data_IF_054689799314
#
_entry.id   IF_054689799314
#
_cell.length_a   1.000
_cell.length_b   1.000
_cell.length_c   1.000
_cell.angle_alpha   90.00
_cell.angle_beta   90.00
_cell.angle_gamma   90.00
#
_symmetry.space_group_name_H-M   'P 1'
#
loop_
_entity.id
_entity.type
_entity.pdbx_description
1 polymer ?
2 water ?
#
# COMPACT_ATOMS: atom_id res chain seq x y z
N UNK A 26 11.28 -25.21 29.73
CA UNK A 26 10.98 -26.48 29.08
C UNK A 26 10.87 -26.31 27.58
N UNK A 27 10.05 -25.33 27.16
CA UNK A 27 9.76 -25.15 25.75
C UNK A 27 11.03 -24.88 24.96
N UNK A 28 11.79 -23.87 25.38
CA UNK A 28 13.04 -23.52 24.72
C UNK A 28 13.92 -24.75 24.55
N UNK A 29 14.44 -25.27 25.66
CA UNK A 29 15.27 -26.47 25.66
C UNK A 29 14.72 -27.53 24.73
N UNK A 30 13.51 -28.02 25.02
CA UNK A 30 12.86 -29.02 24.17
C UNK A 30 12.88 -28.59 22.71
N UNK A 31 12.37 -27.40 22.42
CA UNK A 31 12.36 -26.93 21.04
C UNK A 31 13.77 -26.75 20.51
N UNK A 32 14.69 -26.29 21.37
CA UNK A 32 16.08 -26.23 20.97
C UNK A 32 16.62 -27.63 20.68
N UNK A 33 16.20 -28.61 21.48
CA UNK A 33 16.58 -29.99 21.22
C UNK A 33 16.02 -30.49 19.91
N UNK A 34 15.02 -29.79 19.36
CA UNK A 34 14.48 -30.11 18.04
C UNK A 34 15.39 -29.65 16.91
N UNK A 35 16.58 -29.15 17.23
CA UNK A 35 17.64 -28.98 16.24
C UNK A 35 18.34 -30.34 16.04
N UNK A 36 17.54 -31.32 15.62
CA UNK A 36 17.99 -32.70 15.53
C UNK A 36 17.97 -33.22 14.10
N UNK A 37 17.05 -34.13 13.80
CA UNK A 37 16.96 -34.72 12.47
C UNK A 37 15.50 -34.74 12.03
N UNK A 38 15.28 -35.03 10.75
CA UNK A 38 13.96 -34.86 10.15
C UNK A 38 13.00 -35.96 10.57
N UNK A 39 13.40 -37.23 10.38
CA UNK A 39 12.51 -38.33 10.75
C UNK A 39 12.26 -38.36 12.26
N UNK A 40 13.30 -38.09 13.05
CA UNK A 40 13.14 -38.03 14.49
C UNK A 40 12.24 -36.89 14.92
N UNK A 41 12.28 -35.77 14.20
CA UNK A 41 11.38 -34.66 14.49
C UNK A 41 9.93 -35.06 14.27
N UNK A 42 9.62 -35.60 13.09
CA UNK A 42 8.26 -36.01 12.79
C UNK A 42 7.77 -37.07 13.77
N UNK A 43 8.64 -38.01 14.14
CA UNK A 43 8.25 -39.05 15.08
C UNK A 43 7.96 -38.47 16.46
N UNK A 44 8.89 -37.67 16.99
CA UNK A 44 8.71 -37.07 18.31
C UNK A 44 7.45 -36.21 18.36
N UNK A 45 7.32 -35.27 17.43
CA UNK A 45 6.17 -34.37 17.46
C UNK A 45 4.88 -35.14 17.20
N UNK A 46 4.96 -36.26 16.47
CA UNK A 46 3.80 -37.13 16.36
C UNK A 46 3.44 -37.76 17.70
N UNK A 47 4.45 -38.13 18.49
CA UNK A 47 4.17 -38.60 19.84
C UNK A 47 3.55 -37.50 20.70
N UNK A 48 3.92 -36.25 20.44
CA UNK A 48 3.26 -35.14 21.14
C UNK A 48 1.80 -35.00 20.69
N UNK A 49 1.54 -35.17 19.39
CA UNK A 49 0.15 -35.15 18.91
C UNK A 49 -0.66 -36.28 19.55
N UNK A 50 -0.06 -37.45 19.72
CA UNK A 50 -0.76 -38.55 20.36
C UNK A 50 -1.02 -38.25 21.84
N UNK A 51 -0.01 -37.76 22.55
CA UNK A 51 -0.18 -37.43 23.95
C UNK A 51 -1.14 -36.27 24.14
N UNK A 52 -1.09 -35.28 23.25
CA UNK A 52 -1.90 -34.07 23.36
C UNK A 52 -2.51 -33.75 22.01
N UNK A 53 -3.78 -34.09 21.82
CA UNK A 53 -4.54 -33.52 20.72
C UNK A 53 -4.61 -32.01 20.91
N UNK A 54 -4.40 -31.28 19.81
CA UNK A 54 -4.31 -29.82 19.81
C UNK A 54 -3.01 -29.34 20.47
N UNK A 55 -1.92 -30.06 20.21
CA UNK A 55 -0.62 -29.64 20.73
C UNK A 55 0.01 -28.56 19.88
N UNK A 56 -0.26 -28.56 18.57
CA UNK A 56 0.33 -27.58 17.67
C UNK A 56 -0.43 -26.27 17.63
N UNK A 57 -1.47 -26.12 18.46
CA UNK A 57 -2.23 -24.89 18.54
C UNK A 57 -2.16 -24.25 19.93
N UNK A 58 -1.49 -24.90 20.88
CA UNK A 58 -1.30 -24.32 22.20
C UNK A 58 -0.02 -23.47 22.21
N UNK A 59 -0.10 -22.32 22.85
CA UNK A 59 1.05 -21.43 22.96
C UNK A 59 1.81 -21.75 24.24
N UNK A 60 3.13 -21.52 24.19
CA UNK A 60 4.02 -21.93 25.27
C UNK A 60 4.93 -20.79 25.67
N UNK A 61 5.34 -20.81 26.94
CA UNK A 61 6.00 -19.68 27.57
C UNK A 61 7.50 -19.68 27.27
N UNK A 62 8.05 -18.48 27.11
CA UNK A 62 9.46 -18.23 26.86
C UNK A 62 10.04 -17.39 27.99
N UNK A 63 11.37 -17.46 28.22
CA UNK A 63 11.97 -16.80 29.40
C UNK A 63 11.62 -15.33 29.58
N UNK A 64 11.12 -14.70 28.53
CA UNK A 64 10.88 -13.26 28.55
C UNK A 64 9.44 -12.90 28.88
N UNK A 65 8.52 -13.86 28.85
CA UNK A 65 7.11 -13.61 29.00
C UNK A 65 6.31 -13.79 27.73
N UNK A 66 6.98 -13.85 26.58
CA UNK A 66 6.30 -14.10 25.32
C UNK A 66 5.77 -15.53 25.28
N UNK A 67 4.80 -15.74 24.40
CA UNK A 67 4.18 -17.05 24.22
C UNK A 67 4.19 -17.42 22.75
N UNK A 68 4.69 -18.61 22.44
CA UNK A 68 4.80 -19.08 21.07
C UNK A 68 4.31 -20.52 20.96
N UNK A 69 4.06 -20.93 19.72
CA UNK A 69 3.80 -22.32 19.39
C UNK A 69 5.08 -22.95 18.83
N UNK A 70 4.97 -24.21 18.41
CA UNK A 70 6.11 -24.86 17.76
C UNK A 70 6.43 -24.17 16.44
N UNK A 71 5.38 -23.82 15.67
CA UNK A 71 5.59 -23.14 14.40
C UNK A 71 6.20 -21.77 14.61
N UNK A 72 5.70 -21.01 15.60
CA UNK A 72 6.25 -19.69 15.88
C UNK A 72 7.73 -19.78 16.24
N UNK A 73 8.08 -20.67 17.17
CA UNK A 73 9.48 -20.79 17.58
C UNK A 73 10.35 -21.28 16.43
N UNK A 74 9.79 -22.11 15.53
CA UNK A 74 10.53 -22.49 14.34
C UNK A 74 10.82 -21.28 13.46
N UNK A 75 9.82 -20.39 13.29
CA UNK A 75 10.01 -19.24 12.42
C UNK A 75 10.98 -18.24 13.04
N UNK A 76 10.96 -18.08 14.36
CA UNK A 76 11.82 -17.11 15.01
C UNK A 76 13.30 -17.42 14.83
N UNK A 77 13.64 -18.66 14.54
CA UNK A 77 15.03 -19.07 14.27
C UNK A 77 15.21 -19.14 12.77
N UNK A 78 15.94 -18.17 12.21
CA UNK A 78 16.14 -18.11 10.76
C UNK A 78 17.30 -17.19 10.41
N UNK A 91 17.02 -29.11 6.60
CA UNK A 91 16.70 -27.70 6.78
C UNK A 91 15.46 -27.53 7.65
N UNK A 92 15.38 -26.41 8.35
CA UNK A 92 14.22 -26.11 9.19
C UNK A 92 12.93 -26.11 8.39
N UNK A 93 13.02 -25.88 7.07
CA UNK A 93 11.86 -25.73 6.21
C UNK A 93 10.94 -26.94 6.30
N UNK A 94 11.39 -28.11 5.82
CA UNK A 94 10.54 -29.30 5.77
C UNK A 94 9.91 -29.61 7.13
N UNK A 95 10.59 -29.31 8.22
CA UNK A 95 9.98 -29.44 9.54
C UNK A 95 8.83 -28.46 9.71
N UNK A 96 9.05 -27.20 9.33
CA UNK A 96 7.97 -26.22 9.34
C UNK A 96 6.80 -26.69 8.48
N UNK A 97 7.10 -27.26 7.31
CA UNK A 97 6.08 -27.74 6.40
C UNK A 97 5.30 -28.90 7.00
N UNK A 98 5.96 -29.73 7.81
CA UNK A 98 5.25 -30.82 8.48
C UNK A 98 4.33 -30.28 9.57
N UNK A 99 4.84 -29.35 10.39
CA UNK A 99 4.02 -28.72 11.41
C UNK A 99 2.79 -28.07 10.75
N UNK A 100 2.99 -27.45 9.59
CA UNK A 100 1.86 -26.96 8.80
C UNK A 100 0.94 -28.09 8.40
N UNK A 101 1.52 -29.22 7.98
CA UNK A 101 0.73 -30.28 7.36
C UNK A 101 -0.20 -30.96 8.37
N UNK A 102 0.28 -31.22 9.58
CA UNK A 102 -0.54 -31.94 10.54
C UNK A 102 -0.89 -31.09 11.77
N UNK A 103 -1.56 -29.97 11.54
CA UNK A 103 -2.03 -29.12 12.63
C UNK A 103 -3.50 -28.76 12.39
N UNK A 104 -4.28 -28.77 13.47
CA UNK A 104 -5.71 -28.49 13.34
C UNK A 104 -5.96 -27.06 12.88
N UNK A 105 -5.16 -26.12 13.37
CA UNK A 105 -5.24 -24.74 12.95
C UNK A 105 -3.83 -24.19 12.78
N UNK A 106 -3.59 -23.49 11.68
CA UNK A 106 -2.29 -22.92 11.40
C UNK A 106 -2.25 -21.41 11.59
N UNK A 107 -3.40 -20.74 11.60
CA UNK A 107 -3.42 -19.30 11.86
C UNK A 107 -3.15 -18.97 13.31
N UNK A 108 -3.16 -19.96 14.21
CA UNK A 108 -2.92 -19.69 15.63
C UNK A 108 -1.49 -19.20 15.80
N UNK A 109 -1.34 -18.12 16.57
CA UNK A 109 -0.06 -17.46 16.72
C UNK A 109 0.30 -16.51 15.60
N UNK A 110 -0.49 -16.46 14.53
CA UNK A 110 -0.28 -15.61 13.36
C UNK A 110 1.13 -15.78 12.82
N UNK A 111 1.46 -16.94 12.25
CA UNK A 111 2.86 -17.17 11.82
C UNK A 111 3.25 -16.35 10.60
N UNK A 112 2.33 -16.20 9.64
CA UNK A 112 2.64 -15.40 8.46
C UNK A 112 2.91 -13.95 8.83
N UNK A 113 2.14 -13.42 9.79
CA UNK A 113 2.35 -12.04 10.24
C UNK A 113 3.76 -11.85 10.80
N UNK A 114 4.16 -12.71 11.74
CA UNK A 114 5.50 -12.57 12.31
C UNK A 114 6.58 -12.83 11.26
N UNK A 115 6.29 -13.68 10.26
CA UNK A 115 7.24 -13.90 9.18
C UNK A 115 7.47 -12.64 8.38
N UNK A 116 6.40 -11.89 8.08
CA UNK A 116 6.55 -10.65 7.33
C UNK A 116 7.20 -9.58 8.20
N UNK A 117 6.75 -9.45 9.45
CA UNK A 117 7.26 -8.41 10.34
C UNK A 117 8.75 -8.59 10.56
N UNK A 118 9.19 -9.82 10.84
CA UNK A 118 10.61 -10.07 11.04
C UNK A 118 11.43 -9.92 9.76
N UNK A 119 10.79 -9.76 8.61
CA UNK A 119 11.50 -9.58 7.37
C UNK A 119 11.88 -10.86 6.65
N UNK A 120 11.31 -12.00 7.03
CA UNK A 120 11.60 -13.27 6.38
C UNK A 120 10.65 -13.46 5.20
N UNK A 121 10.91 -12.67 4.15
CA UNK A 121 9.99 -12.61 3.02
C UNK A 121 9.95 -13.95 2.29
N UNK A 122 11.11 -14.60 2.12
CA UNK A 122 11.13 -15.90 1.46
C UNK A 122 10.33 -16.92 2.24
N UNK A 123 10.44 -16.90 3.58
CA UNK A 123 9.63 -17.77 4.41
C UNK A 123 8.15 -17.50 4.23
N UNK A 124 7.77 -16.22 4.11
CA UNK A 124 6.37 -15.88 3.91
C UNK A 124 5.86 -16.38 2.56
N UNK A 125 6.66 -16.21 1.51
CA UNK A 125 6.26 -16.72 0.20
C UNK A 125 6.16 -18.24 0.20
N UNK A 126 7.00 -18.92 0.97
CA UNK A 126 6.86 -20.36 1.11
C UNK A 126 5.55 -20.72 1.82
N UNK A 127 5.28 -20.08 2.96
CA UNK A 127 4.06 -20.37 3.69
C UNK A 127 2.82 -20.11 2.84
N UNK A 128 2.89 -19.09 1.97
CA UNK A 128 1.78 -18.83 1.06
C UNK A 128 1.74 -19.81 -0.12
N UNK A 129 2.67 -20.76 -0.19
CA UNK A 129 2.66 -21.74 -1.25
C UNK A 129 2.85 -21.15 -2.62
N UNK A 130 3.79 -20.23 -2.75
CA UNK A 130 4.05 -19.58 -4.04
C UNK A 130 5.55 -19.61 -4.34
N UNK A 143 7.79 -6.22 -15.47
CA UNK A 143 6.67 -6.76 -16.21
C UNK A 143 5.35 -6.27 -15.62
N UNK A 144 4.28 -6.30 -16.42
CA UNK A 144 2.96 -5.84 -15.99
C UNK A 144 2.52 -6.58 -14.72
N UNK A 145 2.43 -5.85 -13.60
CA UNK A 145 2.09 -6.48 -12.34
C UNK A 145 0.66 -7.02 -12.32
N UNK A 146 -0.22 -6.47 -13.15
CA UNK A 146 -1.57 -7.02 -13.26
C UNK A 146 -1.55 -8.39 -13.92
N UNK A 147 -0.77 -8.52 -14.99
CA UNK A 147 -0.62 -9.83 -15.63
C UNK A 147 0.02 -10.83 -14.67
N UNK A 148 0.92 -10.35 -13.82
CA UNK A 148 1.54 -11.23 -12.82
C UNK A 148 0.49 -11.67 -11.80
N UNK A 149 -0.35 -10.73 -11.35
CA UNK A 149 -1.36 -11.06 -10.34
C UNK A 149 -2.38 -12.05 -10.90
N UNK A 150 -2.85 -11.82 -12.13
CA UNK A 150 -3.76 -12.77 -12.76
C UNK A 150 -3.07 -14.10 -13.03
N UNK A 151 -1.75 -14.07 -13.24
CA UNK A 151 -0.98 -15.30 -13.48
C UNK A 151 -0.91 -16.15 -12.23
N UNK A 152 -0.21 -15.65 -11.19
CA UNK A 152 -0.07 -16.40 -9.96
C UNK A 152 -1.43 -16.66 -9.30
N UNK A 153 -2.44 -15.87 -9.64
CA UNK A 153 -3.80 -16.22 -9.24
C UNK A 153 -4.31 -17.41 -10.06
N UNK A 154 -3.93 -17.47 -11.34
CA UNK A 154 -4.33 -18.56 -12.21
C UNK A 154 -3.48 -19.82 -12.03
N UNK A 155 -2.45 -19.77 -11.18
CA UNK A 155 -1.68 -20.96 -10.83
C UNK A 155 -2.37 -21.80 -9.76
N UNK A 156 -3.69 -21.65 -9.64
CA UNK A 156 -4.47 -22.38 -8.64
C UNK A 156 -5.25 -23.52 -9.29
N UNK A 167 -6.15 -22.61 3.79
CA UNK A 167 -4.96 -22.75 4.62
C UNK A 167 -4.86 -21.56 5.58
N UNK A 168 -3.90 -20.67 5.32
CA UNK A 168 -3.81 -19.44 6.08
C UNK A 168 -4.97 -18.51 5.74
N UNK A 169 -5.47 -17.82 6.76
CA UNK A 169 -6.55 -16.83 6.59
C UNK A 169 -5.92 -15.46 6.38
N UNK A 170 -6.05 -14.93 5.17
CA UNK A 170 -5.32 -13.73 4.76
C UNK A 170 -6.02 -12.49 5.32
N UNK A 171 -7.16 -12.70 5.98
CA UNK A 171 -7.88 -11.59 6.59
C UNK A 171 -7.64 -11.46 8.08
N UNK A 172 -7.01 -12.45 8.71
CA UNK A 172 -6.76 -12.37 10.15
C UNK A 172 -5.76 -11.26 10.45
N UNK A 173 -5.85 -10.73 11.66
CA UNK A 173 -4.92 -9.72 12.15
C UNK A 173 -4.07 -10.32 13.26
N UNK A 174 -3.07 -9.57 13.69
CA UNK A 174 -2.17 -10.01 14.73
C UNK A 174 -2.49 -9.29 16.05
N UNK A 175 -1.61 -9.48 17.04
CA UNK A 175 -1.85 -8.89 18.35
C UNK A 175 -1.85 -7.38 18.36
N UNK A 176 -1.33 -6.75 17.31
CA UNK A 176 -1.35 -5.30 17.17
C UNK A 176 -2.44 -4.84 16.21
N UNK A 177 -3.33 -5.74 15.80
CA UNK A 177 -4.48 -5.38 15.00
C UNK A 177 -4.18 -5.06 13.55
N UNK A 178 -3.06 -5.54 13.02
CA UNK A 178 -2.63 -5.23 11.66
C UNK A 178 -3.03 -6.34 10.71
N UNK A 179 -3.74 -5.99 9.64
CA UNK A 179 -4.08 -6.96 8.62
C UNK A 179 -2.82 -7.43 7.90
N UNK A 180 -2.96 -8.54 7.18
CA UNK A 180 -1.82 -9.05 6.41
C UNK A 180 -1.51 -8.14 5.23
N UNK A 181 -2.53 -7.48 4.67
CA UNK A 181 -2.30 -6.52 3.60
C UNK A 181 -1.48 -5.33 4.10
N UNK A 182 -1.74 -4.88 5.32
CA UNK A 182 -0.96 -3.79 5.91
C UNK A 182 0.52 -4.15 5.97
N UNK A 183 0.82 -5.36 6.44
CA UNK A 183 2.21 -5.80 6.51
C UNK A 183 2.82 -5.93 5.12
N UNK A 184 2.06 -6.50 4.17
CA UNK A 184 2.56 -6.65 2.81
C UNK A 184 2.91 -5.31 2.19
N UNK A 185 2.05 -4.30 2.39
CA UNK A 185 2.34 -2.97 1.88
C UNK A 185 3.54 -2.35 2.58
N UNK A 186 3.61 -2.50 3.90
CA UNK A 186 4.73 -1.93 4.65
C UNK A 186 6.06 -2.55 4.21
N UNK A 187 6.04 -3.81 3.78
CA UNK A 187 7.27 -4.44 3.30
C UNK A 187 7.75 -3.81 2.00
N UNK A 188 6.84 -3.27 1.20
CA UNK A 188 7.15 -2.74 -0.13
C UNK A 188 7.90 -3.76 -0.97
N UNK A 189 7.30 -4.95 -1.08
CA UNK A 189 7.84 -6.04 -1.88
C UNK A 189 6.74 -6.54 -2.79
N UNK A 190 6.98 -6.46 -4.10
CA UNK A 190 5.94 -6.84 -5.07
C UNK A 190 5.55 -8.30 -4.91
N UNK A 191 6.52 -9.19 -4.74
CA UNK A 191 6.25 -10.62 -4.71
C UNK A 191 5.28 -10.97 -3.58
N UNK A 192 5.54 -10.47 -2.38
CA UNK A 192 4.70 -10.82 -1.25
C UNK A 192 3.30 -10.21 -1.37
N UNK A 193 3.22 -8.95 -1.81
CA UNK A 193 1.93 -8.30 -1.95
C UNK A 193 1.07 -9.01 -2.99
N UNK A 194 1.66 -9.39 -4.11
CA UNK A 194 0.93 -10.16 -5.11
C UNK A 194 0.53 -11.52 -4.56
N UNK A 195 1.41 -12.13 -3.74
CA UNK A 195 1.09 -13.42 -3.17
C UNK A 195 -0.10 -13.35 -2.22
N UNK A 196 -0.25 -12.22 -1.51
CA UNK A 196 -1.38 -12.08 -0.60
C UNK A 196 -2.65 -11.71 -1.36
N UNK A 197 -2.56 -10.75 -2.27
CA UNK A 197 -3.72 -10.34 -3.05
C UNK A 197 -4.26 -11.50 -3.89
N UNK A 198 -3.39 -12.42 -4.30
CA UNK A 198 -3.85 -13.57 -5.07
C UNK A 198 -4.76 -14.50 -4.28
N UNK A 199 -4.90 -14.28 -2.97
CA UNK A 199 -5.74 -15.11 -2.12
C UNK A 199 -7.07 -14.44 -1.78
N UNK A 200 -7.45 -13.42 -2.53
CA UNK A 200 -8.73 -12.73 -2.35
C UNK A 200 -8.99 -12.27 -0.91
N UNK A 201 -8.16 -11.39 -0.38
CA UNK A 201 -8.45 -10.80 0.93
C UNK A 201 -9.42 -9.63 0.75
N UNK A 202 -9.77 -9.00 1.86
CA UNK A 202 -10.59 -7.79 1.83
C UNK A 202 -9.62 -6.61 1.78
N UNK A 203 -9.62 -5.92 0.65
CA UNK A 203 -8.71 -4.79 0.43
C UNK A 203 -9.30 -3.53 1.04
N UNK A 204 -10.41 -3.67 1.76
CA UNK A 204 -11.05 -2.56 2.43
C UNK A 204 -10.88 -2.59 3.94
N UNK A 205 -10.36 -3.67 4.49
CA UNK A 205 -10.09 -3.75 5.92
C UNK A 205 -9.05 -2.71 6.31
N UNK A 206 -9.31 -2.02 7.41
CA UNK A 206 -8.52 -0.87 7.82
C UNK A 206 -7.67 -1.22 9.04
N UNK A 207 -6.48 -0.62 9.10
CA UNK A 207 -5.58 -0.80 10.23
C UNK A 207 -5.18 0.58 10.75
N UNK A 208 -5.20 0.74 12.07
CA UNK A 208 -4.83 2.00 12.70
C UNK A 208 -3.34 2.23 12.56
N UNK A 209 -2.95 3.32 11.88
CA UNK A 209 -1.55 3.52 11.55
C UNK A 209 -0.85 4.53 12.45
N UNK A 210 -1.40 5.74 12.59
CA UNK A 210 -0.71 6.81 13.27
C UNK A 210 -0.80 6.64 14.78
N UNK A 211 -0.01 7.46 15.50
CA UNK A 211 -0.15 7.55 16.94
C UNK A 211 -1.49 8.14 17.34
N UNK A 212 -2.14 8.87 16.43
CA UNK A 212 -3.53 9.26 16.60
C UNK A 212 -4.49 8.10 16.32
N UNK A 213 -3.97 6.91 16.05
CA UNK A 213 -4.76 5.72 15.79
C UNK A 213 -5.83 6.00 14.73
N UNK A 214 -5.34 6.29 13.53
CA UNK A 214 -6.20 6.61 12.40
C UNK A 214 -6.48 5.34 11.61
N UNK A 215 -7.74 5.04 11.29
CA UNK A 215 -8.04 3.91 10.41
C UNK A 215 -7.55 4.13 8.99
N UNK A 216 -6.56 3.34 8.59
CA UNK A 216 -5.93 3.45 7.27
C UNK A 216 -6.36 2.28 6.41
N UNK A 217 -6.98 2.56 5.28
CA UNK A 217 -7.28 1.51 4.32
C UNK A 217 -6.04 1.21 3.47
N UNK A 218 -5.97 0.01 2.87
CA UNK A 218 -4.78 -0.34 2.10
C UNK A 218 -4.45 0.64 0.98
N UNK A 219 -5.45 1.32 0.41
CA UNK A 219 -5.16 2.31 -0.61
C UNK A 219 -4.58 3.57 0.01
N UNK A 220 -5.05 3.95 1.20
CA UNK A 220 -4.47 5.07 1.93
C UNK A 220 -3.03 4.76 2.33
N UNK A 221 -2.83 3.61 2.97
CA UNK A 221 -1.48 3.18 3.35
C UNK A 221 -0.57 3.12 2.13
N UNK A 222 -1.08 2.62 1.01
CA UNK A 222 -0.29 2.58 -0.21
C UNK A 222 0.06 3.98 -0.70
N UNK A 223 -0.84 4.94 -0.49
CA UNK A 223 -0.54 6.32 -0.88
C UNK A 223 0.57 6.90 -0.01
N UNK A 224 0.39 6.82 1.31
CA UNK A 224 1.37 7.42 2.23
C UNK A 224 2.74 6.76 2.06
N UNK A 225 2.75 5.44 1.80
CA UNK A 225 4.00 4.75 1.53
C UNK A 225 4.59 5.12 0.17
N UNK A 226 3.85 5.87 -0.65
CA UNK A 226 4.26 6.21 -2.01
C UNK A 226 4.50 4.94 -2.84
N UNK A 227 3.68 3.93 -2.62
CA UNK A 227 3.81 2.64 -3.31
C UNK A 227 2.92 2.67 -4.54
N UNK A 228 3.52 2.98 -5.70
CA UNK A 228 2.75 3.06 -6.94
C UNK A 228 2.25 1.70 -7.37
N UNK A 229 3.12 0.68 -7.33
CA UNK A 229 2.72 -0.67 -7.70
C UNK A 229 1.61 -1.18 -6.79
N UNK A 230 1.67 -0.86 -5.50
CA UNK A 230 0.61 -1.25 -4.60
C UNK A 230 -0.72 -0.59 -4.93
N UNK A 231 -0.68 0.66 -5.39
CA UNK A 231 -1.90 1.32 -5.81
C UNK A 231 -2.46 0.65 -7.07
N UNK A 232 -1.58 0.33 -8.02
CA UNK A 232 -2.04 -0.33 -9.24
C UNK A 232 -2.63 -1.70 -8.95
N UNK A 233 -2.08 -2.41 -7.95
CA UNK A 233 -2.64 -3.72 -7.59
C UNK A 233 -3.97 -3.56 -6.86
N UNK A 234 -3.97 -2.80 -5.77
CA UNK A 234 -5.18 -2.65 -4.96
C UNK A 234 -6.33 -2.07 -5.77
N UNK A 235 -6.04 -1.20 -6.74
CA UNK A 235 -7.08 -0.64 -7.58
C UNK A 235 -7.81 -1.72 -8.36
N UNK A 236 -7.06 -2.68 -8.92
CA UNK A 236 -7.67 -3.76 -9.68
C UNK A 236 -8.56 -4.63 -8.81
N UNK A 237 -8.18 -4.83 -7.54
CA UNK A 237 -8.97 -5.64 -6.63
C UNK A 237 -10.26 -4.95 -6.18
N UNK A 238 -10.53 -3.74 -6.65
CA UNK A 238 -11.75 -3.04 -6.29
C UNK A 238 -11.63 -2.12 -5.11
N UNK A 239 -10.46 -1.53 -4.88
CA UNK A 239 -10.28 -0.63 -3.75
C UNK A 239 -11.11 0.63 -3.94
N UNK A 240 -11.25 1.39 -2.85
CA UNK A 240 -12.05 2.61 -2.83
C UNK A 240 -11.12 3.81 -3.04
N UNK A 241 -11.16 4.36 -4.24
CA UNK A 241 -10.32 5.49 -4.61
C UNK A 241 -10.93 6.84 -4.26
N UNK A 242 -12.23 6.88 -3.96
CA UNK A 242 -12.93 8.11 -3.62
C UNK A 242 -13.26 8.23 -2.15
N UNK A 243 -12.83 7.28 -1.32
CA UNK A 243 -13.11 7.32 0.11
C UNK A 243 -12.01 8.12 0.81
N UNK A 244 -12.36 9.16 1.57
CA UNK A 244 -11.31 9.97 2.22
C UNK A 244 -10.66 9.27 3.40
N UNK A 245 -9.77 9.98 4.10
CA UNK A 245 -9.02 9.41 5.21
C UNK A 245 -8.80 10.46 6.29
N UNK A 246 -9.17 10.12 7.52
CA UNK A 246 -8.81 10.93 8.65
C UNK A 246 -9.75 12.09 8.91
N UNK A 247 -9.28 13.00 9.77
CA UNK A 247 -10.09 14.14 10.18
C UNK A 247 -10.43 15.03 8.99
N UNK A 248 -9.45 15.31 8.13
CA UNK A 248 -9.72 16.00 6.88
C UNK A 248 -10.19 14.99 5.84
N UNK A 249 -11.16 15.41 5.02
CA UNK A 249 -11.65 14.53 3.96
C UNK A 249 -10.59 14.39 2.87
N UNK A 250 -9.46 13.77 3.20
CA UNK A 250 -8.35 13.61 2.28
C UNK A 250 -8.55 12.33 1.48
N UNK A 251 -9.15 12.47 0.29
CA UNK A 251 -9.23 11.35 -0.63
C UNK A 251 -7.82 10.94 -1.04
N UNK A 252 -7.66 9.70 -1.53
CA UNK A 252 -6.31 9.26 -1.96
C UNK A 252 -5.62 10.23 -2.88
N UNK A 253 -6.37 10.89 -3.76
CA UNK A 253 -5.79 11.91 -4.63
C UNK A 253 -5.29 13.09 -3.80
N UNK A 254 -6.18 13.67 -2.98
CA UNK A 254 -5.77 14.77 -2.11
C UNK A 254 -4.72 14.30 -1.11
N UNK A 255 -4.80 13.04 -0.69
CA UNK A 255 -3.81 12.51 0.25
C UNK A 255 -2.42 12.52 -0.37
N UNK A 256 -2.29 11.99 -1.59
CA UNK A 256 -1.00 12.02 -2.27
C UNK A 256 -0.57 13.43 -2.59
N UNK A 257 -1.52 14.33 -2.86
CA UNK A 257 -1.17 15.71 -3.19
C UNK A 257 -0.62 16.45 -1.98
N UNK A 258 -1.18 16.21 -0.80
CA UNK A 258 -0.78 16.95 0.39
C UNK A 258 0.59 16.50 0.89
N UNK A 259 0.79 15.19 0.98
CA UNK A 259 2.04 14.64 1.49
C UNK A 259 3.13 14.56 0.43
N UNK A 260 2.88 15.09 -0.76
CA UNK A 260 3.90 15.13 -1.79
C UNK A 260 4.25 13.78 -2.38
N UNK A 261 3.43 12.75 -2.15
CA UNK A 261 3.69 11.44 -2.72
C UNK A 261 3.38 11.46 -4.21
N UNK A 262 4.38 11.83 -5.02
CA UNK A 262 4.14 12.04 -6.44
C UNK A 262 3.89 10.72 -7.16
N UNK A 263 4.71 9.70 -6.88
CA UNK A 263 4.55 8.42 -7.55
C UNK A 263 3.18 7.81 -7.26
N UNK A 264 2.70 7.96 -6.02
CA UNK A 264 1.36 7.50 -5.70
C UNK A 264 0.31 8.27 -6.48
N UNK A 265 0.53 9.57 -6.68
CA UNK A 265 -0.41 10.37 -7.46
C UNK A 265 -0.44 9.91 -8.91
N UNK A 266 0.73 9.65 -9.50
CA UNK A 266 0.79 9.16 -10.88
C UNK A 266 0.12 7.80 -11.00
N UNK A 267 0.34 6.92 -10.02
CA UNK A 267 -0.31 5.62 -10.04
C UNK A 267 -1.82 5.76 -9.93
N UNK A 268 -2.30 6.69 -9.11
CA UNK A 268 -3.74 6.90 -8.97
C UNK A 268 -4.33 7.46 -10.26
N UNK A 269 -3.63 8.40 -10.90
CA UNK A 269 -4.17 9.05 -12.10
C UNK A 269 -4.20 8.11 -13.30
N UNK A 270 -3.46 7.00 -13.27
CA UNK A 270 -3.55 6.03 -14.35
C UNK A 270 -4.95 5.43 -14.45
N UNK A 271 -5.68 5.43 -13.35
CA UNK A 271 -7.05 4.93 -13.29
C UNK A 271 -8.01 5.97 -13.86
N UNK A 272 -9.24 5.56 -14.19
CA UNK A 272 -10.21 6.51 -14.76
C UNK A 272 -10.43 7.71 -13.84
N UNK A 273 -10.46 8.90 -14.46
CA UNK A 273 -10.60 10.13 -13.69
C UNK A 273 -11.97 10.24 -13.04
N UNK A 274 -13.00 9.66 -13.65
CA UNK A 274 -14.34 9.73 -13.08
C UNK A 274 -14.40 9.01 -11.74
N UNK A 275 -13.54 8.02 -11.53
CA UNK A 275 -13.51 7.26 -10.29
C UNK A 275 -12.48 7.79 -9.30
N UNK A 276 -11.94 8.99 -9.53
CA UNK A 276 -10.98 9.59 -8.62
C UNK A 276 -11.53 10.81 -7.89
N UNK A 277 -12.55 11.47 -8.44
CA UNK A 277 -13.16 12.65 -7.81
C UNK A 277 -12.13 13.74 -7.54
N UNK A 278 -11.52 14.23 -8.63
CA UNK A 278 -10.50 15.26 -8.53
C UNK A 278 -11.08 16.62 -8.17
N UNK A 279 -12.41 16.77 -8.21
CA UNK A 279 -13.05 18.04 -7.87
C UNK A 279 -13.22 18.21 -6.37
N UNK A 280 -13.44 17.11 -5.64
CA UNK A 280 -13.86 17.18 -4.25
C UNK A 280 -12.81 17.86 -3.38
N UNK A 281 -13.29 18.47 -2.29
CA UNK A 281 -12.43 19.21 -1.37
C UNK A 281 -12.46 18.54 0.01
N UNK A 282 -11.40 18.79 0.78
CA UNK A 282 -11.28 18.21 2.10
C UNK A 282 -11.78 19.16 3.18
N UNK A 283 -11.10 19.19 4.33
CA UNK A 283 -11.47 20.06 5.44
C UNK A 283 -10.38 21.07 5.78
N UNK A 284 -9.33 21.15 4.98
CA UNK A 284 -8.28 22.15 5.19
C UNK A 284 -8.75 23.46 4.54
N UNK A 285 -9.13 24.42 5.37
CA UNK A 285 -9.81 25.63 4.89
C UNK A 285 -8.85 26.78 4.64
N UNK A 288 -9.25 32.30 3.90
CA UNK A 288 -10.69 32.50 4.06
C UNK A 288 -11.29 31.42 4.96
N UNK A 289 -12.51 31.02 4.66
CA UNK A 289 -13.20 29.99 5.42
C UNK A 289 -14.32 29.42 4.55
N UNK A 290 -15.06 28.46 5.13
CA UNK A 290 -16.26 27.88 4.54
C UNK A 290 -15.97 26.95 3.36
N UNK A 291 -14.86 27.17 2.66
CA UNK A 291 -14.49 26.32 1.53
C UNK A 291 -13.10 25.72 1.78
N UNK A 292 -12.91 24.49 1.30
CA UNK A 292 -11.71 23.74 1.60
C UNK A 292 -10.81 23.47 0.43
N UNK A 293 -9.55 23.13 0.72
CA UNK A 293 -8.57 22.86 -0.32
C UNK A 293 -8.98 21.66 -1.17
N UNK A 294 -8.49 21.63 -2.40
CA UNK A 294 -8.58 20.48 -3.27
C UNK A 294 -7.17 19.98 -3.57
N UNK A 295 -7.09 18.82 -4.22
CA UNK A 295 -5.80 18.18 -4.45
C UNK A 295 -4.83 19.12 -5.16
N UNK A 296 -5.31 19.83 -6.19
CA UNK A 296 -4.47 20.78 -6.90
C UNK A 296 -4.06 21.92 -5.96
N UNK A 297 -5.04 22.49 -5.26
CA UNK A 297 -4.75 23.58 -4.33
C UNK A 297 -3.81 23.13 -3.23
N UNK A 298 -4.07 21.96 -2.65
CA UNK A 298 -3.19 21.43 -1.62
C UNK A 298 -1.78 21.20 -2.15
N UNK A 299 -1.65 20.84 -3.43
CA UNK A 299 -0.33 20.76 -4.03
C UNK A 299 0.29 22.14 -4.18
N UNK A 300 -0.53 23.17 -4.43
CA UNK A 300 0.01 24.52 -4.53
C UNK A 300 0.52 25.01 -3.18
N UNK A 301 -0.13 24.62 -2.09
CA UNK A 301 0.38 24.96 -0.76
C UNK A 301 1.74 24.32 -0.49
N UNK A 302 2.07 23.24 -1.20
CA UNK A 302 3.39 22.63 -1.06
C UNK A 302 4.47 23.46 -1.76
N UNK A 303 4.09 24.34 -2.68
CA UNK A 303 5.08 25.17 -3.37
C UNK A 303 5.58 26.32 -2.51
N UNK A 304 4.83 26.71 -1.48
CA UNK A 304 5.36 27.68 -0.53
C UNK A 304 6.62 27.17 0.14
N UNK A 305 6.73 25.85 0.30
CA UNK A 305 7.97 25.21 0.75
C UNK A 305 8.78 24.89 -0.49
N UNK A 306 9.69 25.79 -0.85
CA UNK A 306 10.42 25.65 -2.10
C UNK A 306 11.28 24.38 -2.13
N UNK A 307 11.69 23.89 -0.95
CA UNK A 307 12.57 22.73 -0.88
C UNK A 307 12.00 21.54 -1.63
N UNK A 308 10.68 21.40 -1.66
CA UNK A 308 10.01 20.37 -2.44
C UNK A 308 8.99 20.98 -3.39
N UNK A 309 9.25 22.19 -3.90
CA UNK A 309 8.32 22.82 -4.81
C UNK A 309 8.31 22.14 -6.18
N UNK A 310 9.50 21.77 -6.68
CA UNK A 310 9.61 21.16 -8.00
C UNK A 310 8.66 19.98 -8.14
N UNK A 311 8.80 18.98 -7.26
CA UNK A 311 7.90 17.83 -7.28
C UNK A 311 6.44 18.27 -7.28
N UNK A 312 6.11 19.25 -6.44
CA UNK A 312 4.74 19.76 -6.39
C UNK A 312 4.25 20.13 -7.77
N UNK A 313 5.04 20.93 -8.51
CA UNK A 313 4.70 21.30 -9.87
C UNK A 313 4.29 20.08 -10.68
N UNK A 314 5.14 19.04 -10.65
CA UNK A 314 4.82 17.79 -11.34
C UNK A 314 3.39 17.36 -11.05
N UNK A 315 3.08 17.17 -9.77
CA UNK A 315 1.74 16.77 -9.39
C UNK A 315 0.69 17.68 -9.99
N UNK A 316 0.86 18.99 -9.84
CA UNK A 316 -0.07 19.95 -10.41
C UNK A 316 -0.24 19.68 -11.89
N UNK A 317 0.88 19.63 -12.62
CA UNK A 317 0.83 19.27 -14.03
C UNK A 317 0.06 17.98 -14.22
N UNK A 318 0.46 16.92 -13.51
CA UNK A 318 -0.23 15.64 -13.60
C UNK A 318 -1.72 15.81 -13.41
N UNK A 319 -2.12 16.62 -12.42
CA UNK A 319 -3.55 16.80 -12.17
C UNK A 319 -4.19 17.56 -13.32
N UNK A 320 -3.56 18.65 -13.77
CA UNK A 320 -4.20 19.45 -14.81
C UNK A 320 -4.19 18.70 -16.14
N UNK A 321 -3.17 17.89 -16.39
CA UNK A 321 -3.11 17.14 -17.64
C UNK A 321 -4.15 16.03 -17.69
N UNK A 322 -4.50 15.46 -16.53
CA UNK A 322 -5.55 14.44 -16.47
C UNK A 322 -6.94 15.05 -16.38
N UNK A 323 -7.06 16.37 -16.35
CA UNK A 323 -8.35 17.02 -16.38
C UNK A 323 -8.78 17.73 -15.11
N UNK A 324 -7.91 17.79 -14.10
CA UNK A 324 -8.25 18.50 -12.87
C UNK A 324 -8.23 20.00 -13.10
N UNK A 325 -9.22 20.69 -12.54
CA UNK A 325 -9.33 22.12 -12.72
C UNK A 325 -8.20 22.84 -11.96
N UNK A 326 -7.71 23.95 -12.48
CA UNK A 326 -6.66 24.69 -11.80
C UNK A 326 -7.16 25.27 -10.49
N UNK A 327 -6.27 25.77 -9.63
CA UNK A 327 -6.72 26.36 -8.36
C UNK A 327 -7.64 27.54 -8.60
N UNK A 328 -8.52 27.79 -7.62
CA UNK A 328 -9.49 28.87 -7.68
C UNK A 328 -9.03 30.12 -6.96
N UNK A 329 -7.96 30.05 -6.18
CA UNK A 329 -7.45 31.19 -5.44
C UNK A 329 -6.51 32.00 -6.33
N UNK A 330 -6.74 33.32 -6.35
CA UNK A 330 -5.94 34.19 -7.22
C UNK A 330 -4.46 34.06 -6.92
N UNK A 331 -4.08 34.21 -5.65
CA UNK A 331 -2.68 34.11 -5.26
C UNK A 331 -2.05 32.84 -5.80
N UNK A 332 -2.60 31.68 -5.43
CA UNK A 332 -2.06 30.41 -5.93
C UNK A 332 -2.04 30.38 -7.44
N UNK A 333 -3.06 30.94 -8.09
CA UNK A 333 -3.04 31.05 -9.55
C UNK A 333 -1.81 31.79 -10.02
N UNK A 334 -1.58 33.00 -9.49
CA UNK A 334 -0.37 33.74 -9.81
C UNK A 334 0.87 32.95 -9.39
N UNK A 335 0.76 32.14 -8.34
CA UNK A 335 1.88 31.29 -7.92
C UNK A 335 2.29 30.34 -9.04
N UNK A 336 1.32 29.85 -9.81
CA UNK A 336 1.65 29.05 -10.98
C UNK A 336 2.18 29.93 -12.11
N UNK A 337 1.66 31.15 -12.24
CA UNK A 337 2.12 32.05 -13.28
C UNK A 337 3.52 32.56 -12.98
N UNK A 338 3.74 33.00 -11.73
CA UNK A 338 5.05 33.52 -11.34
C UNK A 338 6.13 32.45 -11.43
N UNK A 339 5.78 31.19 -11.17
CA UNK A 339 6.75 30.11 -11.21
C UNK A 339 6.05 28.84 -11.67
N UNK A 340 6.27 28.43 -12.92
CA UNK A 340 7.10 29.14 -13.90
C UNK A 340 6.71 28.69 -15.30
N UNK A 341 7.70 28.71 -16.20
CA UNK A 341 7.59 27.90 -17.40
C UNK A 341 7.89 26.44 -17.10
N UNK A 342 8.50 26.17 -15.94
CA UNK A 342 8.74 24.80 -15.50
C UNK A 342 7.46 24.03 -15.25
N UNK A 343 6.36 24.73 -14.96
CA UNK A 343 5.06 24.07 -14.95
C UNK A 343 4.77 23.45 -16.32
N UNK A 344 5.05 24.18 -17.39
CA UNK A 344 4.86 23.68 -18.74
C UNK A 344 5.96 22.70 -19.15
N UNK A 345 7.13 22.75 -18.50
CA UNK A 345 8.12 21.70 -18.72
C UNK A 345 7.65 20.38 -18.09
N UNK A 346 7.00 20.45 -16.94
CA UNK A 346 6.43 19.25 -16.33
C UNK A 346 5.20 18.77 -17.11
N UNK A 347 4.43 19.70 -17.69
CA UNK A 347 3.33 19.30 -18.56
C UNK A 347 3.86 18.61 -19.79
N UNK A 348 4.92 19.15 -20.39
CA UNK A 348 5.49 18.56 -21.60
C UNK A 348 6.10 17.20 -21.31
N UNK A 349 6.80 17.05 -20.18
CA UNK A 349 7.40 15.76 -19.84
C UNK A 349 6.35 14.75 -19.43
N UNK A 350 5.24 15.19 -18.83
CA UNK A 350 4.16 14.27 -18.48
C UNK A 350 3.28 13.94 -19.68
N UNK A 351 3.36 14.71 -20.75
CA UNK A 351 2.55 14.50 -21.94
C UNK A 351 3.31 13.81 -23.07
N UNK A 352 4.55 13.37 -22.80
CA UNK A 352 5.34 12.70 -23.84
C UNK A 352 4.75 11.34 -24.18
N UNK A 353 4.60 10.48 -23.19
CA UNK A 353 4.05 9.14 -23.40
C UNK A 353 2.53 9.09 -23.27
N UNK A 354 1.88 10.24 -23.12
CA UNK A 354 0.42 10.31 -22.97
C UNK A 354 -0.13 11.36 -23.93
N UNK A 355 -0.11 11.07 -25.24
CA UNK A 355 -0.62 12.05 -26.21
C UNK A 355 -2.14 12.19 -26.22
N UNK A 356 -2.87 11.25 -25.61
CA UNK A 356 -4.32 11.33 -25.56
C UNK A 356 -4.84 12.44 -24.66
N UNK A 357 -3.95 13.18 -24.00
CA UNK A 357 -4.34 14.27 -23.12
C UNK A 357 -4.10 15.65 -23.74
N UNK A 358 -3.38 15.71 -24.86
CA UNK A 358 -2.97 16.99 -25.42
C UNK A 358 -4.19 17.75 -25.94
N UNK A 359 -5.10 17.07 -26.64
CA UNK A 359 -6.26 17.76 -27.21
C UNK A 359 -7.09 18.42 -26.11
N UNK A 360 -7.33 17.70 -25.01
CA UNK A 360 -8.09 18.29 -23.91
C UNK A 360 -7.32 19.40 -23.23
N UNK A 361 -6.01 19.24 -23.07
CA UNK A 361 -5.20 20.27 -22.42
C UNK A 361 -5.23 21.57 -23.22
N UNK A 362 -4.80 21.51 -24.48
CA UNK A 362 -4.76 22.72 -25.29
C UNK A 362 -6.16 23.24 -25.55
N UNK A 363 -7.17 22.37 -25.51
CA UNK A 363 -8.54 22.84 -25.64
C UNK A 363 -8.93 23.71 -24.45
N UNK A 364 -8.66 23.24 -23.24
CA UNK A 364 -8.94 24.05 -22.06
C UNK A 364 -8.07 25.30 -22.01
N UNK A 365 -6.87 25.24 -22.59
CA UNK A 365 -5.92 26.34 -22.54
C UNK A 365 -6.30 27.52 -23.43
N UNK A 366 -7.33 27.38 -24.28
CA UNK A 366 -7.79 28.45 -25.14
C UNK A 366 -9.18 28.94 -24.74
N UNK A 367 -9.51 28.84 -23.46
CA UNK A 367 -10.84 29.23 -22.98
C UNK A 367 -10.75 30.46 -22.07
N UNK A 370 -11.30 27.82 -16.78
CA UNK A 370 -11.05 28.90 -17.74
C UNK A 370 -9.91 29.79 -17.26
N UNK A 371 -9.29 29.40 -16.15
CA UNK A 371 -8.15 30.13 -15.61
C UNK A 371 -6.82 29.62 -16.15
N UNK A 372 -6.77 28.39 -16.64
CA UNK A 372 -5.57 27.89 -17.30
C UNK A 372 -5.19 28.77 -18.49
N UNK A 373 -6.21 29.30 -19.19
CA UNK A 373 -5.99 30.25 -20.27
C UNK A 373 -5.12 31.41 -19.83
N UNK A 374 -5.46 32.00 -18.68
CA UNK A 374 -4.72 33.16 -18.19
C UNK A 374 -3.38 32.77 -17.58
N UNK A 375 -3.32 31.61 -16.93
CA UNK A 375 -2.08 31.17 -16.30
C UNK A 375 -1.01 30.92 -17.37
N UNK A 376 -1.38 30.22 -18.44
CA UNK A 376 -0.40 29.89 -19.48
C UNK A 376 0.00 31.14 -20.25
N UNK A 377 -0.96 31.97 -20.63
CA UNK A 377 -0.66 33.22 -21.32
C UNK A 377 -0.62 34.39 -20.35
N UNK A 385 1.82 29.24 -30.07
CA UNK A 385 0.92 28.71 -29.05
C UNK A 385 1.54 27.56 -28.27
N UNK A 386 0.71 26.64 -27.80
CA UNK A 386 1.15 25.69 -26.78
C UNK A 386 1.59 24.35 -27.36
N UNK A 387 1.02 23.92 -28.50
CA UNK A 387 1.32 22.58 -29.00
C UNK A 387 2.81 22.35 -29.12
N UNK A 388 3.51 23.26 -29.78
CA UNK A 388 4.98 23.16 -29.84
C UNK A 388 5.67 23.42 -28.48
N UNK A 389 4.93 23.50 -27.37
CA UNK A 389 5.47 23.76 -26.04
C UNK A 389 6.26 25.05 -26.01
#
# INVERSE_FOLDING_TARGET
MHHHHHHSSGVDLGTENLYFQSNADFVSEMNKILQMELEQFKEFIQKKLEEDKNYLEKLFWLPNGSQMTVLNYLIEQYSEPKLGIDDANRDLLAKIDFVLHEAKDVNVGEPLHQAIVAGKISLALHLLGVDENNFTPGESEKTDVLSILSKVRKKIEESFNHVKRCFFDVDKRDGYGRTLLSLALDAKRQELLIAILARNPIVHATTLRSSAYVPFQPIHQAVVLDYAEGITLLASMGAQLTNPLGSMRDTPVILAARLGKINALAALLELPTQSLSLESENNHLFEDKQTGHTAVEELCERMANENDKADALRGIAMLICRGAEPPRNEKMRNLLSSNRVAFLKAVSTYLADKPQLVDAFVERCHLRESALHNIVYADHSWGSSIRHLLGVPSEAALIVEELVTRK
#
